data_IF_951907283742
#
_entry.id   IF_951907283742
#
_cell.length_a   1.000
_cell.length_b   1.000
_cell.length_c   1.000
_cell.angle_alpha   90.00
_cell.angle_beta   90.00
_cell.angle_gamma   90.00
#
_symmetry.space_group_name_H-M   'P 1'
#
loop_
_entity.id
_entity.type
_entity.pdbx_description
1 polymer ?
#
# COMPACT_ATOMS: atom_id res chain seq x y z
N UNK A 1 8.85 -2.72 3.41
CA UNK A 1 7.83 -2.68 2.19
C UNK A 1 6.62 -2.08 2.99
N UNK A 2 6.27 -1.31 2.29
CA UNK A 2 4.45 -0.66 1.94
C UNK A 2 4.07 -1.44 1.12
N UNK A 3 2.97 -1.74 0.98
CA UNK A 3 2.26 -1.49 0.04
C UNK A 3 1.07 -0.77 0.33
N UNK A 4 -0.19 -0.12 -0.64
CA UNK A 4 -0.77 0.31 -0.69
C UNK A 4 -1.99 -0.16 -1.62
N UNK A 5 -3.28 -0.28 -1.39
CA UNK A 5 -4.40 -1.42 -1.38
C UNK A 5 -5.36 0.00 -1.99
N UNK A 6 -5.11 0.29 -3.57
CA UNK A 6 -6.18 1.49 -3.54
C UNK A 6 -7.11 1.68 -5.49
N UNK A 7 -7.58 2.55 -5.42
CA UNK A 7 -7.94 2.11 -6.82
C UNK A 7 -7.59 3.80 -7.89
N UNK A 8 -7.32 3.63 -8.61
CA UNK A 8 -6.47 5.18 -9.48
C UNK A 8 -7.64 6.34 -10.08
N UNK A 9 -9.19 5.59 -9.85
CA UNK A 9 -10.25 6.09 -9.82
C UNK A 9 -11.15 7.27 -8.84
N UNK A 10 -9.80 6.71 -7.67
CA UNK A 10 -10.94 6.97 -6.23
C UNK A 10 -10.29 8.84 -5.94
N UNK A 11 -10.94 9.45 -5.98
CA UNK A 11 -10.32 10.71 -5.62
C UNK A 11 -10.25 10.73 -3.92
N UNK A 12 -9.94 10.54 -3.11
CA UNK A 12 -9.45 9.74 -1.85
C UNK A 12 -7.60 9.40 -2.38
N UNK A 13 -7.80 8.64 -2.92
CA UNK A 13 -6.60 7.93 -3.55
C UNK A 13 -5.70 8.75 -4.45
N UNK A 14 -6.20 9.80 -5.25
CA UNK A 14 -5.83 10.59 -5.68
C UNK A 14 -4.89 11.72 -5.40
N UNK A 15 -5.51 12.18 -3.91
CA UNK A 15 -4.74 13.31 -2.92
C UNK A 15 -3.31 12.11 -1.87
N UNK A 16 -3.97 11.05 -1.83
CA UNK A 16 -2.55 10.80 -1.61
C UNK A 16 -1.60 10.24 -2.30
N UNK A 17 -1.56 9.31 -3.68
CA UNK A 17 -0.51 9.03 -4.42
C UNK A 17 0.70 9.94 -4.56
N UNK A 18 0.49 11.47 -4.54
CA UNK A 18 1.81 12.40 -4.58
C UNK A 18 2.60 11.64 -3.16
N UNK A 19 1.83 12.05 -2.40
CA UNK A 19 2.48 11.30 -1.13
C UNK A 19 3.28 10.21 -0.77
N UNK A 20 2.83 9.37 -1.74
CA UNK A 20 3.92 8.01 -1.32
C UNK A 20 4.38 7.66 -2.13
N UNK A 21 4.24 8.39 -3.74
CA UNK A 21 5.60 8.46 -4.67
C UNK A 21 6.97 9.50 -3.88
N UNK A 22 6.76 10.63 -3.12
CA UNK A 22 8.00 11.19 -2.51
C UNK A 22 8.24 10.75 -1.43
N UNK A 23 7.74 9.69 -1.01
CA UNK A 23 7.60 8.84 0.32
C UNK A 23 8.72 7.57 -0.17
N UNK A 24 8.28 7.31 -1.44
CA UNK A 24 9.13 6.21 -1.99
C UNK A 24 10.35 6.84 -2.54
N UNK A 25 10.76 7.91 -3.10
CA UNK A 25 12.02 8.58 -2.97
C UNK A 25 12.56 8.98 -1.83
N UNK A 26 12.42 8.98 -0.77
CA UNK A 26 12.87 9.60 0.48
C UNK A 26 13.14 8.20 1.03
N UNK A 27 13.04 7.32 0.57
CA UNK A 27 13.19 5.82 1.04
C UNK A 27 13.75 5.08 0.74
N UNK A 28 13.90 5.85 -0.62
CA UNK A 28 15.27 4.65 -1.77
C UNK A 28 16.19 3.85 -1.11
N UNK A 29 16.32 2.62 -0.79
CA UNK A 29 17.45 2.02 -0.13
C UNK A 29 16.87 1.35 0.97
N UNK A 30 16.52 1.99 1.63
CA UNK A 30 15.44 1.43 3.02
C UNK A 30 14.18 0.70 3.02
N UNK A 31 13.27 1.20 1.95
CA UNK A 31 11.75 0.81 2.16
C UNK A 31 11.57 0.87 0.37
N UNK A 32 10.64 -0.12 -0.04
CA UNK A 32 10.03 0.10 -1.52
C UNK A 32 8.21 0.40 -0.39
N UNK A 33 8.06 1.35 -1.76
CA UNK A 33 6.50 1.55 -1.65
C UNK A 33 5.78 1.00 -3.22
N UNK A 34 5.13 -0.08 -2.79
CA UNK A 34 4.00 -0.23 -4.27
C UNK A 34 2.67 -0.32 -3.74
N UNK A 35 1.84 0.44 -5.23
CA UNK A 35 0.83 0.50 -5.39
C UNK A 35 0.24 -0.36 -6.13
N UNK A 36 -1.69 -1.09 -5.45
CA UNK A 36 -2.31 -2.08 -6.18
C UNK A 36 -3.22 -1.54 -6.37
N UNK A 37 -3.81 -1.74 -7.84
CA UNK A 37 -5.00 -1.41 -8.11
C UNK A 37 -6.44 -2.56 -8.07
N UNK A 38 -7.03 -2.38 -7.25
CA UNK A 38 -7.82 -3.39 -6.48
C UNK A 38 -9.14 -3.49 -7.39
N UNK A 39 -9.10 -2.76 -8.15
CA UNK A 39 -10.28 -2.92 -9.29
C UNK A 39 -9.76 -3.33 -10.71
N UNK A 40 -8.73 -3.08 -10.58
CA UNK A 40 -7.97 -4.20 -11.96
C UNK A 40 -7.06 -5.73 -11.57
N UNK A 41 -7.21 -5.65 -9.87
CA UNK A 41 -6.59 -6.86 -9.71
C UNK A 41 -7.67 -7.15 -8.36
N UNK A 42 -8.62 -7.58 -8.73
CA UNK A 42 -10.06 -8.32 -7.77
C UNK A 42 -9.22 -9.71 -7.37
N UNK A 43 -8.08 -10.09 -7.57
CA UNK A 43 -7.34 -11.49 -6.15
C UNK A 43 -6.30 -10.74 -5.34
N UNK A 44 -6.12 -9.42 -6.07
CA UNK A 44 -4.86 -8.62 -5.03
C UNK A 44 -5.08 -8.59 -3.51
N UNK A 45 -6.36 -8.72 -2.78
CA UNK A 45 -6.54 -8.69 -2.09
C UNK A 45 -6.98 -9.66 -1.11
N UNK A 46 -7.34 -10.80 -1.69
CA UNK A 46 -7.25 -12.30 -1.73
C UNK A 46 -6.68 -12.85 0.07
N UNK A 47 -7.26 -13.24 0.69
CA UNK A 47 -6.54 -13.46 2.12
C UNK A 47 -6.19 -12.07 3.34
N UNK A 48 -6.79 -11.00 2.55
CA UNK A 48 -6.11 -10.08 3.37
C UNK A 48 -7.27 -9.27 4.08
N UNK A 49 -7.45 -8.68 5.44
CA UNK A 49 -8.53 -7.99 5.96
C UNK A 49 -8.87 -6.71 5.14
N UNK A 50 -8.90 -6.65 4.24
CA UNK A 50 -8.82 -5.44 3.37
C UNK A 50 -10.56 -4.98 3.21
N UNK A 51 -10.88 -3.98 4.61
CA UNK A 51 -12.82 -3.65 3.85
C UNK A 51 -12.92 -2.34 3.10
N UNK A 52 -11.90 -1.20 3.36
CA UNK A 52 -11.98 -0.09 2.46
C UNK A 52 -10.52 0.54 1.65
N UNK A 53 -11.24 0.79 0.77
CA UNK A 53 -9.85 1.67 0.28
C UNK A 53 -9.88 3.09 0.19
N UNK A 54 -8.24 3.84 0.62
CA UNK A 54 -7.20 3.03 0.60
C UNK A 54 -6.86 2.77 1.67
N UNK A 55 -5.99 1.22 1.73
CA UNK A 55 -5.36 0.60 3.27
C UNK A 55 -4.08 0.44 2.67
N UNK A 56 -3.57 0.79 3.59
CA UNK A 56 -1.64 0.29 3.59
C UNK A 56 -1.40 -0.83 4.38
N UNK A 57 -0.74 -1.79 4.07
CA UNK A 57 0.32 -3.24 4.69
C UNK A 57 1.42 -2.80 4.72
N UNK A 58 1.80 -2.57 5.32
CA UNK A 58 3.50 -2.71 6.20
C UNK A 58 3.85 -4.30 6.57
N UNK A 59 5.29 -4.67 6.02
CA UNK A 59 6.23 -5.74 5.68
C UNK A 59 7.29 -5.56 5.94
N UNK A 60 8.19 -6.31 7.10
CA UNK A 60 9.48 -6.19 7.38
C UNK A 60 10.35 -7.02 6.37
N UNK A 61 11.43 -6.63 6.42
CA UNK A 61 12.84 -6.79 5.37
C UNK A 61 12.63 -8.73 5.37
N UNK A 62 11.81 -9.16 6.04
CA UNK A 62 11.86 -10.95 6.25
C UNK A 62 10.68 -11.24 5.38
N UNK A 63 9.92 -10.16 4.91
CA UNK A 63 8.26 -10.30 4.38
C UNK A 63 7.24 -10.72 4.76
N UNK A 64 7.55 -10.75 6.88
CA UNK A 64 6.33 -10.74 7.13
C UNK A 64 5.55 -9.88 7.48
N UNK A 65 4.43 -10.20 7.79
CA UNK A 65 3.42 -8.84 8.20
C UNK A 65 3.78 -7.96 9.73
N UNK A 66 4.02 -6.82 9.09
CA UNK A 66 4.48 -5.65 10.51
C UNK A 66 3.00 -5.78 11.18
N UNK A 67 3.05 -6.69 12.64
CA UNK A 67 2.14 -6.13 13.25
C UNK A 67 2.29 -5.08 14.17
N UNK A 68 1.01 -4.59 13.92
CA UNK A 68 1.48 -3.23 15.22
C UNK A 68 1.49 -3.49 16.30
N UNK A 69 2.40 -2.71 17.10
CA UNK A 69 2.86 -3.24 18.50
C UNK A 69 1.50 -2.45 19.39
N UNK A 70 0.04 -2.71 18.89
CA UNK A 70 -0.81 -2.20 20.10
C UNK A 70 -2.11 -2.83 20.34
#
# INVERSE_FOLDING_TARGET
MIVDFGADSCDPYKKMAPLLIELNQELRGKAVVKFVDVWKNGQATAGLPIQAIPTQFFFNEDGSPMCPLI
#
